data_IF_672460768032
#
_entry.id   IF_672460768032
#
_cell.length_a   1.000
_cell.length_b   1.000
_cell.length_c   1.000
_cell.angle_alpha   90.00
_cell.angle_beta   90.00
_cell.angle_gamma   90.00
#
_symmetry.space_group_name_H-M   'P 1'
#
loop_
_entity.id
_entity.type
_entity.pdbx_description
1 polymer ?
#
# COMPACT_ATOMS: atom_id res chain seq x y z
N UNK A 1 19.63 -16.36 19.09
CA UNK A 1 20.14 -15.91 17.78
C UNK A 1 19.33 -16.34 16.63
N UNK A 2 18.48 -17.49 16.68
CA UNK A 2 17.61 -17.53 15.53
C UNK A 2 16.70 -16.81 15.65
N UNK A 3 16.31 -16.38 16.43
CA UNK A 3 14.77 -15.23 16.63
C UNK A 3 15.30 -13.93 16.03
N UNK A 4 16.59 -13.67 16.41
CA UNK A 4 16.94 -12.60 16.19
C UNK A 4 17.25 -12.19 14.74
N UNK A 5 18.32 -13.18 14.11
CA UNK A 5 17.84 -13.49 12.58
C UNK A 5 17.15 -13.58 11.75
N UNK A 6 16.22 -13.97 12.34
CA UNK A 6 14.83 -14.13 11.61
C UNK A 6 14.30 -12.60 11.84
N UNK A 7 14.00 -11.82 12.60
CA UNK A 7 13.64 -10.59 12.54
C UNK A 7 14.67 -9.64 11.80
N UNK A 8 15.61 -9.81 11.79
CA UNK A 8 16.35 -8.94 11.43
C UNK A 8 16.20 -9.21 9.11
N UNK A 9 16.01 -10.54 9.20
CA UNK A 9 15.68 -11.10 7.27
C UNK A 9 14.27 -10.85 7.30
N UNK A 10 13.38 -10.79 8.43
CA UNK A 10 11.92 -10.58 7.71
C UNK A 10 11.94 -8.39 7.69
N UNK A 11 12.24 -7.89 8.32
CA UNK A 11 12.87 -6.55 7.98
C UNK A 11 13.57 -6.25 6.90
N UNK A 12 14.32 -6.45 6.43
CA UNK A 12 15.34 -6.85 5.22
C UNK A 12 14.52 -6.87 3.82
N UNK A 13 13.51 -7.80 4.34
CA UNK A 13 12.89 -8.18 3.49
C UNK A 13 11.65 -7.93 2.72
N UNK A 14 11.07 -6.49 4.56
CA UNK A 14 9.58 -5.75 4.19
C UNK A 14 10.28 -4.42 3.95
N UNK A 15 11.38 -4.04 3.91
CA UNK A 15 12.14 -2.78 3.77
C UNK A 15 11.77 -2.96 2.22
N UNK A 16 12.40 -3.52 1.54
CA UNK A 16 12.18 -4.01 -0.11
C UNK A 16 10.72 -3.48 -0.94
N UNK A 17 10.01 -4.75 -0.28
CA UNK A 17 8.38 -4.89 -0.13
C UNK A 17 7.67 -3.65 0.05
N UNK A 18 8.04 -3.11 0.84
CA UNK A 18 7.32 -1.55 1.25
C UNK A 18 7.61 -0.67 0.61
N UNK A 19 8.60 -0.37 0.37
CA UNK A 19 9.13 0.65 -0.86
C UNK A 19 8.44 0.04 -2.52
N UNK A 20 8.72 -0.73 -2.52
CA UNK A 20 7.92 -0.50 -3.83
C UNK A 20 6.37 -0.84 -4.12
N UNK A 21 5.69 -1.66 -2.91
CA UNK A 21 4.20 -1.10 -2.54
C UNK A 21 3.99 0.10 -2.50
N UNK A 22 4.90 1.30 -1.81
CA UNK A 22 4.23 2.20 -1.85
C UNK A 22 4.27 3.80 -3.31
N UNK A 23 5.81 2.78 -3.82
CA UNK A 23 5.69 3.67 -5.71
C UNK A 23 4.44 2.84 -6.55
N UNK A 24 3.75 2.01 -6.29
CA UNK A 24 2.89 1.44 -7.12
C UNK A 24 1.78 1.78 -6.49
N UNK A 25 1.67 2.14 -5.02
CA UNK A 25 0.18 2.90 -4.48
C UNK A 25 0.19 4.63 -5.22
N UNK A 26 1.57 5.00 -5.10
CA UNK A 26 1.16 6.69 -5.60
C UNK A 26 1.62 6.53 -7.53
N UNK A 27 1.82 5.00 -8.23
CA UNK A 27 1.70 5.27 -9.52
C UNK A 27 0.95 4.54 -10.09
N UNK A 28 -0.19 4.01 -9.25
CA UNK A 28 -1.47 4.19 -9.28
C UNK A 28 -2.55 5.46 -9.11
N UNK A 29 -2.22 5.77 -7.95
CA UNK A 29 -2.75 7.40 -7.99
C UNK A 29 -2.33 8.23 -8.99
N UNK A 30 -1.76 8.67 -9.51
CA UNK A 30 -0.83 8.88 -10.98
C UNK A 30 -1.42 8.89 -12.40
N UNK A 31 -1.59 7.80 -12.44
CA UNK A 31 -2.51 7.03 -14.11
C UNK A 31 -3.65 7.17 -13.70
N UNK A 32 -4.56 6.78 -12.42
CA UNK A 32 -6.07 7.44 -11.94
C UNK A 32 -6.42 9.09 -12.73
N UNK A 33 -5.38 9.48 -11.62
CA UNK A 33 -5.63 11.15 -11.89
C UNK A 33 -5.38 11.54 -13.31
N UNK A 34 -4.29 10.71 -14.45
CA UNK A 34 -3.99 11.23 -15.71
C UNK A 34 -5.00 10.89 -16.44
N UNK A 35 -6.03 10.00 -16.17
CA UNK A 35 -7.26 9.76 -16.96
C UNK A 35 -8.30 10.45 -16.60
N UNK A 36 -8.13 10.91 -14.86
CA UNK A 36 -9.04 12.21 -14.51
C UNK A 36 -9.04 13.47 -15.76
N UNK A 37 -7.72 13.70 -15.65
CA UNK A 37 -7.33 15.16 -16.28
C UNK A 37 -8.00 15.37 -17.63
N UNK A 38 -7.96 14.06 -18.46
CA UNK A 38 -8.39 13.77 -19.46
C UNK A 38 -10.25 14.06 -19.80
N UNK A 39 -11.13 13.83 -18.43
CA UNK A 39 -12.38 13.65 -18.88
C UNK A 39 -13.00 14.52 -17.61
N UNK A 40 -12.64 15.64 -17.52
CA UNK A 40 -12.68 16.81 -16.54
C UNK A 40 -14.62 17.38 -17.29
N UNK A 41 -15.04 17.03 -18.27
CA UNK A 41 -15.63 17.72 -19.19
C UNK A 41 -16.97 16.39 -19.58
N UNK A 42 -16.31 15.23 -19.27
CA UNK A 42 -16.92 14.12 -19.96
C UNK A 42 -18.34 13.90 -18.82
N UNK A 43 -19.57 14.69 -18.90
CA UNK A 43 -20.52 14.01 -18.09
C UNK A 43 -21.13 13.11 -17.88
N UNK A 44 -21.37 12.42 -16.61
CA UNK A 44 -21.84 11.08 -16.42
C UNK A 44 -22.94 11.13 -15.05
N UNK A 45 -23.92 10.76 -14.96
CA UNK A 45 -24.71 10.28 -13.61
C UNK A 45 -23.95 9.64 -12.64
N UNK A 46 -23.69 10.13 -11.40
CA UNK A 46 -23.08 9.60 -10.16
C UNK A 46 -24.52 8.79 -10.01
N UNK A 47 -23.88 7.74 -8.99
CA UNK A 47 -24.87 6.23 -8.81
C UNK A 47 -25.22 6.10 -7.26
N UNK A 48 -26.30 6.02 -7.15
CA UNK A 48 -26.51 5.00 -5.49
C UNK A 48 -26.85 4.29 -6.09
N UNK A 49 -26.91 2.75 -5.33
CA UNK A 49 -27.57 2.04 -5.46
C UNK A 49 -28.22 1.20 -7.35
N UNK A 50 -26.91 1.72 -8.37
CA UNK A 50 -27.10 1.43 -9.64
C UNK A 50 -28.18 2.59 -10.13
N UNK A 51 -28.52 3.33 -9.61
CA UNK A 51 -29.77 4.54 -9.63
C UNK A 51 -29.22 5.76 -10.10
N UNK A 52 -29.51 6.38 -11.15
CA UNK A 52 -29.47 7.58 -11.31
C UNK A 52 -29.19 9.04 -10.06
N UNK A 53 -28.50 9.43 -9.96
CA UNK A 53 -28.56 10.49 -8.61
C UNK A 53 -27.76 11.83 -9.05
N UNK A 54 -27.10 12.57 -8.90
CA UNK A 54 -26.63 13.58 -9.27
C UNK A 54 -25.94 13.65 -10.31
N UNK A 55 -25.89 14.61 -11.15
CA UNK A 55 -24.66 14.95 -12.44
C UNK A 55 -23.43 15.04 -12.30
N UNK A 56 -22.45 14.64 -12.65
CA UNK A 56 -21.14 14.37 -11.94
C UNK A 56 -19.91 14.23 -13.31
N UNK A 57 -19.29 14.20 -13.13
CA UNK A 57 -18.02 14.03 -14.21
C UNK A 57 -17.37 12.63 -14.25
N UNK A 58 -16.32 12.03 -15.14
CA UNK A 58 -15.75 11.10 -15.45
C UNK A 58 -14.31 11.47 -14.17
N UNK A 59 -13.65 12.51 -14.38
CA UNK A 59 -12.32 12.85 -13.91
C UNK A 59 -13.02 13.32 -12.46
N UNK A 60 -14.23 13.76 -11.82
CA UNK A 60 -14.57 13.89 -10.34
C UNK A 60 -14.46 12.20 -10.03
N UNK A 61 -15.40 11.66 -10.52
CA UNK A 61 -15.23 10.27 -9.83
C UNK A 61 -14.25 9.47 -10.03
N UNK A 62 -13.31 9.64 -10.61
CA UNK A 62 -11.98 8.65 -10.94
C UNK A 62 -10.77 9.18 -9.61
N UNK A 63 -11.30 10.58 -9.32
CA UNK A 63 -10.33 11.16 -8.29
C UNK A 63 -10.64 10.24 -6.96
N UNK A 64 -12.01 10.40 -6.81
CA UNK A 64 -12.46 9.44 -5.17
C UNK A 64 -11.49 8.64 -5.13
N UNK A 65 -10.87 7.96 -6.56
CA UNK A 65 -9.54 6.93 -5.80
C UNK A 65 -8.28 7.71 -5.84
N UNK A 66 -8.10 7.99 -6.33
CA UNK A 66 -6.82 8.55 -6.37
C UNK A 66 -6.48 9.21 -5.16
N UNK A 67 -7.10 9.81 -4.55
CA UNK A 67 -7.06 10.36 -3.19
C UNK A 67 -6.84 9.35 -2.04
N UNK A 68 -7.36 8.47 -1.74
CA UNK A 68 -7.21 7.38 -0.94
C UNK A 68 -6.07 6.68 -0.88
N UNK A 69 -5.50 6.36 -2.55
CA UNK A 69 -4.17 5.41 -2.88
C UNK A 69 -2.88 6.58 -2.47
N UNK A 70 -3.32 7.96 -2.29
CA UNK A 70 -1.94 8.98 -2.11
C UNK A 70 -1.83 8.04 -0.29
N UNK A 71 -2.99 8.54 0.24
CA UNK A 71 -3.07 8.61 2.03
C UNK A 71 -2.54 6.98 2.20
N UNK A 72 -2.74 5.77 1.35
CA UNK A 72 -2.22 4.83 1.80
C UNK A 72 -0.62 4.81 0.98
N UNK A 73 -0.23 5.44 0.06
CA UNK A 73 1.30 5.91 0.09
C UNK A 73 2.03 6.35 1.10
N UNK A 74 1.18 7.44 1.68
CA UNK A 74 1.77 7.85 2.39
C UNK A 74 1.46 6.95 3.78
N UNK A 75 0.84 6.56 4.63
CA UNK A 75 0.81 5.14 5.58
C UNK A 75 1.53 4.47 4.88
N UNK A 76 2.11 4.01 3.96
CA UNK A 76 3.29 2.38 4.24
C UNK A 76 4.56 3.26 3.82
N UNK A 77 4.15 4.56 3.76
CA UNK A 77 6.18 5.56 3.52
C UNK A 77 6.36 5.41 4.92
N UNK A 78 5.46 6.02 5.96
CA UNK A 78 5.72 6.00 7.42
C UNK A 78 5.88 4.78 8.14
N UNK A 79 5.09 3.48 7.27
CA UNK A 79 5.32 2.08 7.86
C UNK A 79 6.77 1.67 7.07
N UNK A 80 7.64 1.90 6.74
CA UNK A 80 8.77 1.80 6.34
C UNK A 80 9.89 2.53 7.04
N UNK A 81 9.86 3.47 8.23
CA UNK A 81 10.28 4.05 9.04
C UNK A 81 10.38 2.93 10.33
N UNK A 82 9.56 2.62 10.68
CA UNK A 82 8.80 1.08 11.17
C UNK A 82 10.32 0.54 10.93
N UNK A 83 10.03 -0.41 9.91
CA UNK A 83 10.79 -1.31 9.26
C UNK A 83 12.28 -1.41 9.11
N UNK A 84 12.17 -0.06 8.86
CA UNK A 84 14.18 0.47 8.67
C UNK A 84 14.59 0.65 9.46
N UNK A 85 14.30 -0.25 10.90
CA UNK A 85 15.27 0.28 11.88
C UNK A 85 15.69 -1.69 12.87
N UNK A 86 16.45 -1.66 13.47
CA UNK A 86 17.24 -2.80 13.45
C UNK A 86 16.95 -3.64 14.71
N UNK A 87 16.68 -4.65 14.96
CA UNK A 87 16.50 -5.59 15.56
C UNK A 87 18.02 -6.20 16.36
N UNK A 88 18.86 -5.96 16.01
CA UNK A 88 20.21 -6.71 16.25
C UNK A 88 20.85 -6.09 17.65
N UNK A 89 20.78 -7.60 17.73
CA UNK A 89 21.80 -7.30 19.04
C UNK A 89 20.95 -7.00 20.34
N UNK A 90 19.50 -7.33 19.92
CA UNK A 90 18.53 -7.46 21.39
C UNK A 90 18.19 -8.83 22.06
N UNK A 91 19.39 -10.04 21.25
CA UNK A 91 19.00 -11.55 21.54
C UNK A 91 17.75 -12.00 21.16
N UNK A 92 17.36 -13.03 22.64
CA UNK A 92 16.15 -13.89 22.49
C UNK A 92 14.85 -12.59 22.74
N UNK A 93 15.14 -11.80 24.27
CA UNK A 93 14.35 -10.51 24.32
C UNK A 93 14.64 -9.47 25.25
N UNK A 94 16.21 -9.90 26.02
CA UNK A 94 16.34 -9.44 26.90
C UNK A 94 18.07 -8.85 26.87
N UNK A 95 18.40 -8.83 25.62
CA UNK A 95 19.87 -8.13 25.33
C UNK A 95 20.64 -9.56 25.57
N UNK A 96 21.94 -9.25 25.46
CA UNK A 96 22.69 -10.18 25.15
C UNK A 96 23.82 -9.72 26.53
N UNK A 97 24.56 -11.19 26.96
CA UNK A 97 25.95 -10.67 27.88
C UNK A 97 27.24 -10.22 27.20
N UNK A 98 27.41 -10.43 25.79
CA UNK A 98 28.50 -10.34 25.24
C UNK A 98 28.13 -9.27 24.76
N UNK A 99 29.39 -7.88 24.89
CA UNK A 99 28.93 -6.47 24.11
C UNK A 99 28.79 -6.82 22.95
N UNK A 100 27.74 -6.00 22.50
CA UNK A 100 27.50 -6.07 21.00
C UNK A 100 27.08 -4.87 20.38
N UNK A 101 28.26 -3.41 20.04
CA UNK A 101 27.44 -2.28 19.55
C UNK A 101 26.42 -2.91 18.44
N UNK A 102 25.07 -2.56 18.92
CA UNK A 102 24.04 -2.51 18.04
C UNK A 102 24.13 -1.34 16.75
N UNK A 103 24.64 -0.63 17.29
CA UNK A 103 24.93 0.69 16.03
C UNK A 103 25.65 0.61 15.15
N UNK A 104 26.43 -0.49 15.39
CA UNK A 104 27.55 -0.55 14.53
C UNK A 104 26.90 -1.31 13.58
N UNK A 105 26.14 -3.04 14.22
CA UNK A 105 25.42 -4.03 13.23
C UNK A 105 24.33 -3.17 12.41
N UNK A 106 23.66 -2.76 13.07
CA UNK A 106 22.36 -1.55 12.48
C UNK A 106 23.06 -1.26 10.81
N UNK A 107 24.27 -0.23 11.42
CA UNK A 107 24.90 0.46 9.94
C UNK A 107 25.69 -0.68 9.13
N UNK A 108 26.38 -1.98 9.50
CA UNK A 108 26.36 -2.93 8.75
C UNK A 108 25.01 -3.02 7.69
N UNK A 109 24.01 -3.51 8.19
CA UNK A 109 22.89 -4.22 7.72
C UNK A 109 21.95 -3.08 6.80
N UNK A 110 22.48 -2.28 7.12
CA UNK A 110 22.06 -0.79 5.98
C UNK A 110 20.27 -0.42 7.02
N UNK A 111 20.30 -0.40 8.15
CA UNK A 111 19.17 0.10 8.84
C UNK A 111 19.60 1.59 8.98
N UNK A 112 18.68 2.28 9.15
CA UNK A 112 18.31 3.78 9.48
C UNK A 112 18.36 4.15 11.14
N UNK A 113 19.29 2.91 11.59
CA UNK A 113 18.75 2.56 13.70
C UNK A 113 18.78 1.37 14.29
N UNK A 114 18.73 1.67 15.55
CA UNK A 114 17.95 0.36 15.89
C UNK A 114 16.54 0.76 16.96
N UNK A 115 15.93 -0.35 17.28
CA UNK A 115 14.69 -0.41 18.11
C UNK A 115 15.56 -0.59 19.28
N UNK A 116 15.57 0.69 20.09
CA UNK A 116 15.76 0.99 21.46
C UNK A 116 15.39 -0.55 22.39
N UNK A 117 14.34 -0.60 22.42
CA UNK A 117 13.82 -1.93 23.93
C UNK A 117 13.63 -2.61 22.85
N UNK A 118 14.86 -4.13 23.70
CA UNK A 118 15.12 -4.91 23.56
C UNK A 118 14.25 -6.48 22.87
N UNK A 119 13.32 -6.24 24.15
CA UNK A 119 11.92 -7.00 24.05
C UNK A 119 11.10 -6.29 23.12
N UNK A 120 10.38 -5.05 22.59
CA UNK A 120 9.84 -4.74 21.91
C UNK A 120 10.90 -5.09 20.28
N UNK A 121 11.74 -5.06 20.06
CA UNK A 121 12.12 -5.57 19.22
C UNK A 121 11.79 -7.16 18.99
N UNK A 122 12.27 -7.94 19.48
CA UNK A 122 11.82 -9.30 19.02
C UNK A 122 10.16 -9.59 19.33
N UNK A 123 9.48 -8.90 20.15
CA UNK A 123 8.01 -9.40 20.34
C UNK A 123 6.55 -8.60 19.39
N UNK A 124 7.09 -7.58 19.60
CA UNK A 124 5.95 -6.20 19.23
C UNK A 124 5.90 -6.80 17.11
N UNK A 125 4.12 -6.32 17.08
CA UNK A 125 3.99 -6.61 15.71
C UNK A 125 3.36 -5.52 15.12
N UNK A 126 3.05 -4.27 16.24
CA UNK A 126 2.40 -3.46 15.35
C UNK A 126 2.40 -2.48 14.39
N UNK A 127 3.71 -2.52 14.04
CA UNK A 127 4.05 -1.69 13.29
C UNK A 127 3.56 -2.68 11.79
N UNK A 128 3.89 -4.51 11.95
CA UNK A 128 3.45 -5.04 10.56
C UNK A 128 2.10 -5.14 10.53
N UNK A 129 1.01 -4.81 11.56
CA UNK A 129 -0.44 -4.44 11.40
C UNK A 129 -0.67 -3.74 10.95
N UNK A 130 -0.29 -2.59 10.66
CA UNK A 130 -0.23 -1.19 10.72
C UNK A 130 -0.11 -1.48 8.76
N UNK A 131 1.13 -1.76 8.58
CA UNK A 131 1.32 -1.95 7.81
C UNK A 131 0.28 -3.23 6.14
N UNK A 132 0.40 -4.25 7.24
CA UNK A 132 -1.22 -5.08 6.35
C UNK A 132 -2.23 -4.43 6.53
N UNK A 133 -2.71 -3.37 7.42
CA UNK A 133 -4.06 -2.74 7.27
C UNK A 133 -4.11 -1.55 5.64
N UNK A 134 -2.70 -0.61 5.60
CA UNK A 134 -2.87 -0.20 4.83
C UNK A 134 -2.57 -0.46 3.55
N UNK A 135 -2.22 -1.89 2.87
CA UNK A 135 -2.26 -2.49 2.09
C UNK A 135 -3.76 -2.94 1.71
N UNK A 136 -4.64 -3.53 2.67
CA UNK A 136 -5.53 -3.50 2.41
C UNK A 136 -6.59 -2.68 1.76
N UNK A 137 -6.67 -1.85 2.82
CA UNK A 137 -7.18 -0.38 2.55
C UNK A 137 -6.84 -0.14 1.07
N UNK A 138 -5.29 0.06 0.37
CA UNK A 138 -5.36 0.66 -0.57
C UNK A 138 -5.83 -0.86 -1.87
N UNK A 139 -5.80 -1.99 -1.44
CA UNK A 139 -6.35 -3.16 -2.42
C UNK A 139 -8.05 -2.99 -2.70
N UNK A 140 -8.81 -2.44 -1.35
CA UNK A 140 -10.18 -2.58 -1.50
C UNK A 140 -10.45 -1.40 -2.20
N UNK A 141 -9.83 0.02 -2.32
CA UNK A 141 -9.73 0.86 -2.79
C UNK A 141 -10.13 0.77 -4.93
N UNK A 142 -8.75 -0.23 -4.57
CA UNK A 142 -8.82 -0.49 -5.75
C UNK A 142 -9.79 -1.36 -6.77
N UNK A 143 -10.20 -2.41 -5.62
CA UNK A 143 -10.94 -3.45 -6.27
C UNK A 143 -12.54 -2.97 -6.48
N UNK A 144 -12.78 -1.68 -5.48
CA UNK A 144 -13.92 -0.76 -5.85
C UNK A 144 -13.84 -0.13 -7.30
N UNK A 145 -12.72 0.54 -7.68
CA UNK A 145 -13.18 0.92 -9.08
C UNK A 145 -12.60 -0.44 -10.20
N UNK A 146 -12.04 -1.24 -9.82
CA UNK A 146 -12.37 -2.42 -10.83
C UNK A 146 -13.66 -3.12 -11.38
N UNK A 147 -14.49 -3.27 -9.56
CA UNK A 147 -15.62 -3.46 -9.93
C UNK A 147 -16.58 -2.59 -10.91
N UNK A 148 -16.93 -1.16 -10.79
CA UNK A 148 -17.34 -0.33 -11.53
C UNK A 148 -17.33 -0.35 -12.64
N UNK A 149 -15.67 -0.37 -13.47
CA UNK A 149 -15.29 -0.20 -14.82
C UNK A 149 -16.03 -1.68 -15.45
N UNK A 150 -16.05 -2.84 -14.50
CA UNK A 150 -17.27 -4.10 -15.13
C UNK A 150 -18.02 -3.66 -15.15
N UNK A 151 -19.00 -3.24 -14.53
CA UNK A 151 -20.31 -2.65 -14.63
C UNK A 151 -20.63 -1.67 -15.54
N UNK A 152 -19.79 -0.81 -15.73
CA UNK A 152 -19.88 0.10 -16.79
C UNK A 152 -19.24 -0.32 -17.89
N UNK A 153 -18.78 -1.55 -18.19
CA UNK A 153 -18.36 -1.72 -19.57
C UNK A 153 -19.42 -2.77 -19.84
N UNK A 154 -20.80 -3.31 -19.11
CA UNK A 154 -21.68 -3.99 -19.44
C UNK A 154 -22.46 -3.56 -20.10
N UNK A 155 -23.54 -4.37 -21.26
CA UNK A 155 -24.32 -3.76 -22.56
C UNK A 155 -25.19 -2.76 -21.71
N UNK A 156 -26.15 -3.04 -20.77
CA UNK A 156 -26.58 -2.34 -19.70
C UNK A 156 -26.42 -0.36 -19.59
N UNK A 157 -25.17 -0.44 -19.11
CA UNK A 157 -24.45 0.43 -19.08
C UNK A 157 -23.86 1.51 -20.03
N UNK A 158 -22.67 0.62 -20.95
CA UNK A 158 -22.19 1.26 -22.26
C UNK A 158 -21.77 2.31 -21.82
N UNK A 159 -20.98 2.98 -20.45
CA UNK A 159 -19.99 4.25 -20.11
C UNK A 159 -18.77 3.96 -20.89
N UNK A 160 -18.10 2.68 -20.52
CA UNK A 160 -16.56 2.69 -20.74
C UNK A 160 -16.51 1.81 -21.56
N UNK A 161 -15.31 1.49 -22.27
CA UNK A 161 -15.21 0.73 -23.95
C UNK A 161 -13.52 0.05 -23.08
N UNK A 162 -13.62 -0.99 -22.96
CA UNK A 162 -12.53 -1.60 -22.52
C UNK A 162 -11.65 -1.93 -23.70
N UNK A 163 -10.26 -1.83 -23.84
CA UNK A 163 -9.16 -2.46 -24.35
C UNK A 163 -9.15 -3.66 -24.53
N UNK A 164 -9.25 -4.22 -25.54
CA UNK A 164 -9.30 -5.60 -26.29
C UNK A 164 -8.41 -7.13 -24.94
N UNK A 165 -7.62 -6.72 -24.75
CA UNK A 165 -6.39 -7.30 -24.36
C UNK A 165 -7.49 -7.74 -22.44
N UNK A 166 -8.28 -6.74 -22.27
CA UNK A 166 -8.84 -7.09 -20.74
C UNK A 166 -10.80 -7.21 -20.96
N UNK A 167 -11.01 -7.28 -22.26
CA UNK A 167 -12.12 -8.20 -23.00
C UNK A 167 -12.07 -9.07 -23.29
N UNK A 168 -11.64 -10.40 -22.83
CA UNK A 168 -11.17 -11.65 -22.92
C UNK A 168 -12.82 -12.12 -22.27
N UNK A 169 -13.27 -12.79 -23.77
CA UNK A 169 -14.81 -12.90 -23.12
C UNK A 169 -14.83 -14.19 -22.30
N UNK A 170 -16.15 -13.56 -21.14
CA UNK A 170 -16.34 -14.93 -20.37
C UNK A 170 -17.41 -16.28 -21.38
N UNK A 171 -16.10 -17.64 -21.04
CA UNK A 171 -17.07 -18.47 -21.73
C UNK A 171 -17.93 -18.78 -21.01
#
# INVERSE_FOLDING_TARGET
PRREAARIALRLALRTQVAELTADAAGFAAAVAGVAERHTETWMPDQTYLQQAQPSTLGHYLLSFAFPALRDAERLLTGLDWVDRSPGGAGCVNGSRLVVDREHVARLLGFNGVIEHTRDAMWQLDGLVSLLASSASLVTSQSKLAEDLEIWASEEFDFVDLAGPYTRASV
#
